data_IF_650883571540
#
_entry.id   IF_650883571540
#
_cell.length_a   1.000
_cell.length_b   1.000
_cell.length_c   1.000
_cell.angle_alpha   90.00
_cell.angle_beta   90.00
_cell.angle_gamma   90.00
#
_symmetry.space_group_name_H-M   'P 1'
#
loop_
_entity.id
_entity.type
_entity.pdbx_description
1 polymer ?
#
# COMPACT_ATOMS: atom_id res chain seq x y z
N UNK A 1 -21.17 -14.41 -20.37
CA UNK A 1 -19.64 -14.47 -19.41
C UNK A 1 -20.23 -14.76 -18.76
N UNK A 2 -20.30 -16.43 -18.22
CA UNK A 2 -20.90 -16.62 -16.70
C UNK A 2 -20.16 -15.68 -15.61
N UNK A 3 -20.61 -15.07 -14.08
CA UNK A 3 -20.21 -14.64 -13.33
C UNK A 3 -19.08 -14.75 -12.84
N UNK A 4 -18.69 -16.66 -12.81
CA UNK A 4 -17.76 -17.58 -12.59
C UNK A 4 -16.66 -17.16 -12.91
N UNK A 5 -16.29 -16.82 -14.18
CA UNK A 5 -15.49 -17.21 -15.44
C UNK A 5 -14.76 -15.82 -15.36
N UNK A 6 -16.04 -14.31 -14.86
CA UNK A 6 -15.11 -13.43 -14.29
C UNK A 6 -14.01 -12.99 -12.89
N UNK A 7 -14.84 -13.95 -12.34
CA UNK A 7 -14.32 -13.86 -10.70
C UNK A 7 -12.72 -14.40 -10.39
N UNK A 8 -13.07 -15.74 -11.28
CA UNK A 8 -12.15 -16.38 -11.04
C UNK A 8 -10.27 -15.59 -12.37
N UNK A 9 -10.94 -14.82 -12.74
CA UNK A 9 -10.00 -14.09 -14.01
C UNK A 9 -9.43 -13.44 -12.95
N UNK A 10 -10.28 -12.09 -12.48
CA UNK A 10 -10.12 -11.04 -11.43
C UNK A 10 -9.18 -11.68 -10.33
N UNK A 11 -9.25 -12.85 -9.99
CA UNK A 11 -8.48 -13.31 -8.71
C UNK A 11 -7.38 -14.00 -9.53
N UNK A 12 -6.98 -14.24 -10.19
CA UNK A 12 -5.32 -14.43 -11.38
C UNK A 12 -4.89 -13.23 -11.64
N UNK A 13 -5.57 -12.34 -12.08
CA UNK A 13 -5.22 -10.63 -12.36
C UNK A 13 -4.69 -10.16 -10.91
N UNK A 14 -5.23 -10.04 -10.00
CA UNK A 14 -4.89 -9.85 -8.52
C UNK A 14 -3.90 -10.89 -8.49
N UNK A 15 -3.55 -11.45 -8.21
CA UNK A 15 -2.54 -13.11 -7.95
C UNK A 15 -1.13 -12.52 -8.67
N UNK A 16 -1.18 -12.11 -10.07
CA UNK A 16 -0.64 -11.44 -10.75
C UNK A 16 0.17 -10.41 -10.38
N UNK A 17 -0.27 -9.35 -9.82
CA UNK A 17 -0.07 -8.70 -9.45
C UNK A 17 0.47 -8.48 -7.98
N UNK A 18 0.34 -9.35 -7.45
CA UNK A 18 0.72 -9.47 -6.11
C UNK A 18 2.13 -10.09 -6.25
N UNK A 19 2.02 -11.04 -7.19
CA UNK A 19 3.73 -11.98 -7.63
C UNK A 19 4.70 -10.67 -8.16
N UNK A 20 3.96 -9.47 -8.92
CA UNK A 20 4.88 -8.81 -9.58
C UNK A 20 5.16 -7.35 -8.13
N UNK A 21 4.31 -7.08 -7.47
CA UNK A 21 4.46 -6.47 -6.43
C UNK A 21 5.48 -6.93 -5.11
N UNK A 22 5.48 -8.48 -5.18
CA UNK A 22 6.30 -8.89 -4.35
C UNK A 22 7.96 -9.25 -4.98
N UNK A 23 8.06 -9.07 -5.93
CA UNK A 23 9.26 -9.15 -6.16
C UNK A 23 9.78 -7.96 -6.78
N UNK A 24 9.27 -6.76 -7.24
CA UNK A 24 9.60 -5.35 -7.02
C UNK A 24 9.96 -4.74 -5.81
N UNK A 25 9.20 -5.35 -4.42
CA UNK A 25 9.53 -5.59 -2.88
C UNK A 25 10.93 -6.00 -3.09
N UNK A 26 11.94 -6.95 -3.54
CA UNK A 26 13.09 -7.28 -3.35
C UNK A 26 14.20 -6.21 -3.74
N UNK A 27 13.94 -5.76 -5.34
CA UNK A 27 14.47 -4.17 -5.37
C UNK A 27 14.49 -3.38 -4.77
N UNK A 28 15.55 -3.01 -3.50
CA UNK A 28 15.26 -2.01 -2.61
C UNK A 28 16.47 -1.07 -3.09
N UNK A 29 16.23 0.16 -3.13
CA UNK A 29 16.92 1.37 -3.83
C UNK A 29 17.13 1.84 -2.14
N UNK A 30 16.72 1.97 -1.28
CA UNK A 30 17.21 2.16 0.10
C UNK A 30 16.70 1.26 1.04
N UNK A 31 17.31 0.90 2.03
CA UNK A 31 16.65 0.38 3.23
C UNK A 31 16.95 0.67 4.71
N UNK A 32 15.99 0.92 5.57
CA UNK A 32 16.22 1.86 7.04
C UNK A 32 16.55 0.74 7.97
N UNK A 33 17.61 1.02 8.96
CA UNK A 33 18.24 -0.53 10.34
C UNK A 33 16.52 -1.09 10.89
N UNK A 34 15.10 -0.33 11.08
CA UNK A 34 14.56 -1.04 11.59
C UNK A 34 13.03 -1.27 10.67
N UNK A 35 13.58 -1.65 9.49
CA UNK A 35 12.60 -1.58 8.78
C UNK A 35 12.22 -0.53 8.15
N UNK A 36 11.23 -0.62 6.94
CA UNK A 36 11.08 0.32 5.94
C UNK A 36 12.03 0.38 5.32
N UNK A 37 11.82 1.01 3.59
CA UNK A 37 12.84 0.94 2.35
C UNK A 37 11.85 1.56 1.23
N UNK A 38 12.69 2.20 0.54
CA UNK A 38 12.40 2.43 -1.03
C UNK A 38 12.81 1.96 -1.92
N UNK A 39 11.84 1.05 -2.79
CA UNK A 39 11.27 0.18 -3.45
C UNK A 39 11.30 0.11 -4.90
N UNK A 40 11.61 -0.52 -5.88
CA UNK A 40 11.49 -0.59 -7.13
C UNK A 40 9.72 -0.39 -7.40
N UNK A 41 8.77 0.90 -6.53
CA UNK A 41 7.73 0.88 -7.16
C UNK A 41 6.76 -0.18 -6.57
N UNK A 42 7.08 -0.90 -5.46
CA UNK A 42 6.35 -2.33 -4.72
C UNK A 42 4.68 -1.92 -4.65
N UNK A 43 4.34 -0.91 -4.08
CA UNK A 43 3.06 -0.34 -3.86
C UNK A 43 1.97 -0.17 -4.88
N UNK A 44 3.02 -0.11 -6.20
CA UNK A 44 2.07 0.14 -7.51
C UNK A 44 1.27 -0.91 -8.67
N UNK A 45 1.89 -2.19 -8.26
CA UNK A 45 0.78 -3.17 -8.52
C UNK A 45 -0.25 -3.43 -7.34
N UNK A 46 -0.18 -3.21 -5.94
CA UNK A 46 -1.76 -3.41 -4.94
C UNK A 46 -2.42 -2.17 -5.54
N UNK A 47 -1.83 -1.01 -5.44
CA UNK A 47 -2.94 0.07 -5.56
C UNK A 47 -3.29 0.06 -7.14
N UNK A 48 -2.59 -0.64 -7.93
CA UNK A 48 -3.69 -0.94 -9.59
C UNK A 48 -4.55 -1.68 -9.42
N UNK A 49 -4.58 -2.60 -8.63
CA UNK A 49 -5.60 -3.98 -8.64
C UNK A 49 -6.96 -2.95 -7.91
N UNK A 50 -6.19 -2.07 -6.69
CA UNK A 50 -8.08 -0.88 -6.54
C UNK A 50 -8.19 -0.35 -7.44
N UNK A 51 -7.68 0.51 -8.13
CA UNK A 51 -7.96 1.15 -9.63
C UNK A 51 -9.24 0.19 -11.15
N UNK A 52 -8.40 -1.14 -10.59
CA UNK A 52 -8.64 -1.84 -12.30
C UNK A 52 -9.74 -2.41 -11.40
N UNK A 53 -10.26 -3.06 -10.59
CA UNK A 53 -11.08 -4.42 -9.91
C UNK A 53 -12.07 -4.07 -8.76
N UNK A 54 -11.65 -2.46 -8.64
CA UNK A 54 -12.83 -1.48 -7.89
C UNK A 54 -11.69 -1.71 -5.78
N UNK A 55 -12.59 -0.97 -5.09
CA UNK A 55 -11.67 -0.79 -3.41
C UNK A 55 -12.08 -2.44 -2.76
N UNK A 56 -12.97 -3.22 -2.96
CA UNK A 56 -12.76 -4.56 -2.35
C UNK A 56 -11.90 -5.52 -2.92
N UNK A 57 -11.60 -5.69 -4.15
CA UNK A 57 -10.54 -6.45 -4.43
C UNK A 57 -8.91 -5.49 -4.16
N UNK A 58 -9.13 -4.22 -4.41
CA UNK A 58 -7.69 -4.03 -3.62
C UNK A 58 -7.44 -4.04 -2.24
N UNK A 59 -8.75 -4.12 -1.24
CA UNK A 59 -8.42 -4.40 0.07
C UNK A 59 -8.01 -5.63 0.30
N UNK A 60 -8.64 -7.07 -0.23
CA UNK A 60 -8.48 -8.12 -0.17
C UNK A 60 -6.69 -8.51 -0.71
N UNK A 61 -6.39 -7.72 -2.11
CA UNK A 61 -5.16 -8.13 -2.15
C UNK A 61 -4.15 -7.35 -1.44
N UNK A 62 -4.69 -6.11 -0.60
CA UNK A 62 -3.42 -5.73 -0.05
C UNK A 62 -3.12 -6.30 1.30
N UNK A 63 -4.31 -7.27 1.95
CA UNK A 63 -4.29 -7.91 3.00
C UNK A 63 -3.53 -8.97 2.71
N UNK A 64 -3.90 -9.68 1.78
CA UNK A 64 -2.79 -11.06 1.02
C UNK A 64 -1.54 -10.87 1.47
N UNK A 65 -1.10 -9.68 0.63
CA UNK A 65 0.08 -8.84 0.56
C UNK A 65 0.90 -9.12 1.45
N UNK A 66 0.11 -8.23 2.75
CA UNK A 66 0.33 -8.07 4.10
C UNK A 66 1.02 -9.58 4.46
N UNK A 67 0.32 -10.71 4.74
CA UNK A 67 0.38 -11.62 4.94
C UNK A 67 1.93 -12.33 4.17
N UNK A 68 2.08 -12.03 2.94
CA UNK A 68 3.19 -12.55 2.03
C UNK A 68 4.61 -11.97 2.67
N UNK A 69 4.47 -10.65 2.89
CA UNK A 69 5.66 -9.58 2.72
C UNK A 69 6.27 -10.10 4.86
N UNK A 70 5.17 -10.85 5.48
CA UNK A 70 5.40 -11.27 7.06
C UNK A 70 6.26 -12.51 6.42
N UNK A 71 5.77 -13.57 5.24
CA UNK A 71 6.08 -14.72 5.65
C UNK A 71 7.51 -14.71 4.96
N UNK A 72 7.67 -13.55 4.19
CA UNK A 72 8.75 -14.09 3.04
C UNK A 72 9.83 -12.44 3.65
N UNK A 73 9.31 -11.50 4.32
CA UNK A 73 10.16 -10.42 5.07
C UNK A 73 10.57 -10.57 6.55
N UNK A 74 9.80 -11.71 7.12
CA UNK A 74 10.00 -11.36 8.31
C UNK A 74 8.93 -10.62 9.10
N UNK A 75 8.71 -10.50 10.63
CA UNK A 75 8.23 -9.29 11.41
C UNK A 75 9.80 -8.50 11.77
N UNK A 76 9.56 -7.36 11.77
CA UNK A 76 10.58 -6.49 12.62
C UNK A 76 9.51 -6.50 14.13
N UNK A 77 10.96 -7.20 14.74
CA UNK A 77 10.66 -7.01 16.47
C UNK A 77 10.77 -6.05 17.22
N UNK A 78 9.60 -4.83 18.00
CA UNK A 78 9.51 -3.74 18.32
C UNK A 78 10.66 -3.90 19.90
N UNK A 79 11.60 -2.66 19.70
CA UNK A 79 12.56 -2.78 21.24
C UNK A 79 11.85 -2.72 22.18
N UNK A 80 10.32 -2.38 22.61
CA UNK A 80 10.14 -2.59 23.54
C UNK A 80 9.64 -4.46 24.33
N UNK A 81 9.83 -5.01 23.54
CA UNK A 81 10.18 -6.15 23.78
C UNK A 81 8.89 -7.07 24.25
N UNK A 82 7.53 -6.41 24.02
CA UNK A 82 6.48 -6.95 24.73
C UNK A 82 5.51 -7.51 23.85
N UNK A 83 4.48 -8.28 24.18
CA UNK A 83 3.71 -9.33 23.05
C UNK A 83 2.61 -7.68 22.54
N UNK A 84 2.00 -6.92 23.61
CA UNK A 84 1.11 -5.76 22.61
C UNK A 84 1.72 -4.88 21.94
N UNK A 85 3.12 -4.35 21.94
CA UNK A 85 3.97 -4.12 21.08
C UNK A 85 4.23 -4.71 19.83
N UNK A 86 4.59 -5.71 20.03
CA UNK A 86 4.46 -6.57 18.45
C UNK A 86 3.29 -6.92 17.73
N UNK A 87 1.64 -7.10 18.40
CA UNK A 87 0.99 -7.15 17.88
C UNK A 87 0.44 -5.89 17.17
N UNK A 88 0.99 -4.84 17.81
CA UNK A 88 0.79 -3.46 17.55
C UNK A 88 1.37 -3.08 16.52
N UNK A 89 2.19 -3.79 16.18
CA UNK A 89 3.85 -2.87 14.94
C UNK A 89 3.05 -4.06 13.82
N UNK A 90 2.55 -6.03 14.05
CA UNK A 90 2.21 -6.45 13.21
C UNK A 90 0.78 -5.81 12.51
N UNK A 91 0.08 -5.20 13.15
CA UNK A 91 -1.20 -4.49 12.67
C UNK A 91 -1.34 -3.34 11.85
N UNK A 92 -0.36 -2.26 12.32
CA UNK A 92 0.38 -0.66 12.03
C UNK A 92 0.82 -1.25 10.63
N UNK A 93 2.18 -1.77 10.72
CA UNK A 93 3.25 -1.64 9.50
C UNK A 93 3.07 -2.83 8.52
N UNK A 94 1.96 -3.67 9.22
CA UNK A 94 2.05 -4.66 7.66
C UNK A 94 0.65 -4.45 7.50
N UNK A 95 -0.25 -5.10 8.82
CA UNK A 95 -2.12 -5.22 8.19
C UNK A 95 -2.84 -4.31 7.24
N UNK A 96 -2.60 -2.95 8.60
CA UNK A 96 -3.20 -1.85 7.89
C UNK A 96 -2.55 -1.05 6.98
N UNK A 97 -0.99 -0.89 7.03
CA UNK A 97 -0.46 -0.17 6.34
C UNK A 97 -0.79 -0.80 4.81
N UNK A 98 -0.68 -2.10 4.27
CA UNK A 98 -0.63 -2.71 3.33
C UNK A 98 -2.22 -2.81 2.77
N UNK A 99 -3.27 -3.59 3.51
CA UNK A 99 -4.39 -3.46 2.86
C UNK A 99 -5.12 -2.29 3.03
N UNK A 100 -5.06 -0.80 3.61
CA UNK A 100 -5.40 0.35 2.86
C UNK A 100 -5.09 1.13 1.64
N UNK A 101 -4.07 0.17 1.27
CA UNK A 101 -3.62 0.86 -0.30
C UNK A 101 -4.65 0.25 -1.06
N UNK A 102 -5.79 -0.69 -0.42
CA UNK A 102 -6.70 -1.20 -1.57
C UNK A 102 -7.96 0.04 -1.49
N UNK A 103 -7.62 0.72 -0.68
CA UNK A 103 -8.69 2.24 -0.56
C UNK A 103 -8.51 3.72 -1.82
N UNK A 104 -7.45 3.32 -2.80
CA UNK A 104 -6.89 4.41 -3.89
C UNK A 104 -8.53 4.44 -4.78
N UNK A 105 -8.84 3.63 -5.28
CA UNK A 105 -9.78 3.91 -6.14
C UNK A 105 -11.24 4.63 -5.61
N UNK A 106 -11.77 4.19 -4.11
CA UNK A 106 -12.45 5.44 -2.97
C UNK A 106 -12.04 6.19 -2.75
N UNK A 107 -11.19 6.33 -2.72
CA UNK A 107 -10.43 7.99 -2.28
C UNK A 107 -10.50 8.51 -3.65
N UNK A 108 -10.22 8.47 -5.13
CA UNK A 108 -9.95 8.96 -6.29
C UNK A 108 -11.67 9.55 -6.85
N UNK A 109 -12.31 8.68 -6.10
CA UNK A 109 -14.09 9.29 -6.74
C UNK A 109 -14.54 10.54 -5.81
N UNK A 110 -13.33 11.01 -4.67
CA UNK A 110 -13.82 11.92 -3.73
C UNK A 110 -13.47 13.41 -4.71
N UNK A 111 -12.64 13.23 -6.02
CA UNK A 111 -12.39 14.66 -6.53
C UNK A 111 -13.50 13.98 -8.25
N UNK A 112 -14.14 13.37 -7.79
CA UNK A 112 -15.32 13.08 -9.25
C UNK A 112 -15.35 11.62 -9.24
N UNK A 113 -16.54 11.29 -10.06
CA UNK A 113 -16.60 9.74 -10.13
C UNK A 113 -15.67 9.13 -12.05
N UNK A 114 -15.26 10.07 -12.38
CA UNK A 114 -15.04 9.73 -13.86
C UNK A 114 -13.48 9.66 -13.51
N UNK A 115 -12.61 8.45 -13.26
CA UNK A 115 -11.35 8.16 -13.76
C UNK A 115 -10.66 9.16 -14.91
N UNK A 116 -9.92 10.13 -14.22
CA UNK A 116 -8.90 11.33 -14.66
C UNK A 116 -7.37 11.02 -14.31
N UNK A 117 -6.77 11.35 -14.81
CA UNK A 117 -4.94 11.30 -14.24
C UNK A 117 -5.17 12.27 -13.14
N UNK A 118 -6.00 12.95 -12.70
CA UNK A 118 -5.81 13.76 -11.30
C UNK A 118 -6.36 13.06 -10.12
N UNK A 119 -7.57 12.19 -10.84
CA UNK A 119 -8.24 11.12 -9.49
C UNK A 119 -7.41 10.33 -9.58
N UNK A 120 -6.98 9.86 -10.30
CA UNK A 120 -5.96 8.60 -9.83
C UNK A 120 -4.29 9.03 -9.28
N UNK A 121 -4.22 10.13 -9.61
CA UNK A 121 -2.94 10.81 -8.67
C UNK A 121 -3.41 10.93 -7.17
N UNK A 122 -4.44 11.39 -6.91
CA UNK A 122 -5.02 11.79 -5.52
C UNK A 122 -4.92 10.52 -5.08
N UNK A 123 -5.88 9.47 -5.47
CA UNK A 123 -6.31 8.49 -5.24
C UNK A 123 -4.93 7.42 -4.03
N UNK A 124 -4.04 7.72 -5.38
CA UNK A 124 -2.62 6.68 -5.11
C UNK A 124 -1.94 7.97 -3.92
N UNK A 125 -1.63 9.18 -3.93
CA UNK A 125 -1.23 9.98 -2.81
C UNK A 125 -1.91 10.09 -1.33
N UNK A 126 -3.54 9.69 -1.42
CA UNK A 126 -4.54 9.38 -0.54
C UNK A 126 -3.98 8.08 0.58
N UNK A 127 -3.49 6.99 -0.40
CA UNK A 127 -3.54 5.56 0.39
C UNK A 127 -1.46 5.34 1.09
N UNK A 128 -0.87 6.23 -0.29
CA UNK A 128 0.55 6.20 0.09
C UNK A 128 0.71 7.08 1.77
N UNK A 129 -0.30 8.18 1.95
CA UNK A 129 -0.28 8.77 3.22
C UNK A 129 -0.65 8.47 3.99
N UNK A 130 -1.94 7.61 3.76
CA UNK A 130 -2.79 6.96 4.94
C UNK A 130 -1.75 5.56 5.47
N UNK A 131 -1.08 4.99 4.44
CA UNK A 131 0.24 4.11 4.50
C UNK A 131 1.14 5.17 5.80
N UNK A 132 1.81 5.46 5.36
CA UNK A 132 3.04 6.71 6.11
C UNK A 132 2.19 6.87 7.40
N UNK A 133 1.28 7.17 7.72
CA UNK A 133 -0.10 7.33 8.91
C UNK A 133 0.05 6.27 9.54
N UNK A 134 0.20 4.86 8.97
CA UNK A 134 0.06 3.43 9.92
C UNK A 134 1.52 3.78 10.55
N UNK A 135 2.67 3.76 9.45
CA UNK A 135 3.86 3.72 10.40
C UNK A 135 4.38 4.80 10.84
N UNK A 136 3.87 5.93 11.25
CA UNK A 136 3.88 7.36 11.92
C UNK A 136 3.20 6.74 13.28
N UNK A 137 2.33 6.37 13.08
CA UNK A 137 1.35 6.09 14.34
C UNK A 137 1.90 4.79 15.32
N UNK A 138 2.41 3.84 14.41
CA UNK A 138 3.71 2.64 14.88
C UNK A 138 4.30 3.69 15.51
N UNK A 139 6.06 4.01 14.64
CA UNK A 139 6.73 4.62 15.25
C UNK A 139 6.69 5.42 16.46
N UNK A 140 5.13 6.18 16.71
CA UNK A 140 5.29 7.06 17.96
C UNK A 140 4.86 5.99 18.92
N UNK A 141 3.97 5.27 19.06
CA UNK A 141 3.42 4.33 19.81
C UNK A 141 4.23 2.88 20.61
N UNK A 142 5.21 2.56 19.38
CA UNK A 142 5.94 0.97 19.62
C UNK A 142 7.22 1.02 19.54
N UNK A 143 7.76 2.28 18.46
CA UNK A 143 8.92 2.34 18.36
C UNK A 143 9.38 3.83 18.94
N UNK A 144 8.83 4.45 19.80
CA UNK A 144 9.49 5.56 20.58
C UNK A 144 10.43 5.25 21.71
N UNK A 145 10.81 4.25 22.18
CA UNK A 145 11.59 3.62 23.36
C UNK A 145 13.16 3.46 22.31
N UNK A 146 12.91 4.19 21.16
CA UNK A 146 14.29 4.29 20.89
C UNK A 146 15.06 5.60 20.54
N UNK A 147 14.19 6.66 21.16
CA UNK A 147 14.96 7.93 21.58
C UNK A 147 15.11 7.98 23.02
N UNK A 148 16.51 8.17 23.26
CA UNK A 148 17.37 8.62 24.89
C UNK A 148 17.06 9.91 25.22
N UNK A 149 17.01 10.91 24.20
CA UNK A 149 17.04 11.84 24.60
C UNK A 149 16.13 13.01 24.36
N UNK A 150 15.06 13.35 24.87
CA UNK A 150 14.06 14.31 24.73
C UNK A 150 13.78 14.87 23.23
N UNK A 151 14.19 14.84 22.27
CA UNK A 151 13.89 14.10 20.43
C UNK A 151 12.56 13.40 20.69
N UNK A 152 10.69 13.80 21.32
CA UNK A 152 10.06 13.27 21.55
C UNK A 152 9.41 11.86 20.21
N UNK A 153 9.41 10.96 20.45
CA UNK A 153 8.70 9.76 19.74
C UNK A 153 8.17 10.04 18.65
N UNK A 154 7.29 11.33 18.45
CA UNK A 154 6.84 11.97 17.27
C UNK A 154 7.63 12.28 16.37
N UNK A 155 8.77 13.04 16.57
CA UNK A 155 9.61 13.35 15.65
C UNK A 155 10.37 12.33 15.22
N UNK A 156 11.05 11.71 16.19
CA UNK A 156 11.55 10.18 15.66
C UNK A 156 10.76 9.75 15.00
N UNK A 157 9.65 9.44 14.92
CA UNK A 157 8.72 8.64 13.78
C UNK A 157 8.24 9.45 12.77
N UNK A 158 8.04 10.81 12.63
CA UNK A 158 7.98 11.84 11.64
C UNK A 158 9.29 11.43 10.57
N UNK A 159 10.64 12.04 10.95
CA UNK A 159 11.84 11.66 10.33
C UNK A 159 12.24 10.57 9.68
N UNK A 160 11.90 9.23 10.77
CA UNK A 160 12.37 7.92 10.30
C UNK A 160 11.51 7.31 8.92
N UNK A 161 9.60 7.65 9.73
CA UNK A 161 8.84 7.00 8.73
C UNK A 161 9.16 7.79 7.52
N UNK A 162 8.70 9.35 7.58
CA UNK A 162 9.07 10.12 6.32
C UNK A 162 10.29 10.02 5.29
N UNK A 163 11.21 9.94 5.86
CA UNK A 163 12.68 9.64 4.84
C UNK A 163 12.46 8.31 3.93
N UNK A 164 11.58 7.35 4.68
CA UNK A 164 11.63 6.19 3.07
C UNK A 164 10.16 6.37 2.53
N UNK A 165 9.21 6.56 3.23
CA UNK A 165 7.68 6.77 2.95
C UNK A 165 7.34 8.12 1.70
N UNK A 166 8.28 9.31 2.51
CA UNK A 166 8.65 10.34 1.40
C UNK A 166 8.94 10.19 -0.40
N UNK A 167 10.05 9.70 -0.72
CA UNK A 167 10.68 9.22 -1.69
C UNK A 167 9.79 8.14 -2.37
N UNK A 168 9.71 7.21 -1.83
CA UNK A 168 8.74 5.96 -2.12
C UNK A 168 6.96 6.24 -2.54
N UNK A 169 6.61 7.43 -2.03
CA UNK A 169 5.09 8.16 -2.76
C UNK A 169 5.46 8.99 -3.89
N UNK A 170 6.50 9.53 -3.55
CA UNK A 170 6.61 10.10 -4.75
C UNK A 170 7.27 9.50 -5.92
N UNK A 171 7.74 8.66 -5.90
CA UNK A 171 7.88 7.51 -6.73
C UNK A 171 6.74 6.93 -7.24
N UNK A 172 6.26 6.51 -6.69
CA UNK A 172 4.81 5.19 -6.79
C UNK A 172 3.50 6.35 -7.53
N UNK A 173 3.58 7.56 -6.96
CA UNK A 173 2.60 8.75 -7.37
C UNK A 173 3.08 9.04 -8.84
N UNK A 174 4.39 8.92 -9.42
CA UNK A 174 4.93 9.77 -10.79
C UNK A 174 4.53 8.43 -11.34
N UNK A 175 4.80 7.50 -11.33
CA UNK A 175 4.63 6.31 -11.99
C UNK A 175 3.33 6.00 -12.02
N UNK A 176 2.75 5.73 -11.46
CA UNK A 176 1.18 5.31 -11.44
C UNK A 176 0.61 6.38 -12.14
N UNK A 177 0.78 7.31 -12.28
CA UNK A 177 0.15 8.38 -13.13
C UNK A 177 0.86 8.15 -14.60
N UNK A 178 2.08 8.04 -14.75
CA UNK A 178 2.61 7.99 -16.13
C UNK A 178 2.03 6.46 -16.50
N UNK A 179 1.52 5.80 -16.09
CA UNK A 179 1.16 4.96 -16.21
C UNK A 179 -0.20 4.94 -16.57
N UNK A 180 -0.98 5.47 -15.90
CA UNK A 180 -2.55 6.02 -16.32
C UNK A 180 -2.62 6.69 -18.02
N UNK A 181 -1.51 7.92 -18.07
CA UNK A 181 -1.55 8.34 -19.22
C UNK A 181 -1.05 7.28 -20.56
N UNK A 182 -0.55 6.35 -20.59
CA UNK A 182 0.52 5.74 -21.46
C UNK A 182 -0.11 4.18 -21.17
N UNK A 183 -0.63 4.02 -20.37
CA UNK A 183 -1.45 2.70 -20.34
C UNK A 183 -2.99 2.55 -19.73
N UNK A 184 -3.70 3.42 -20.63
CA UNK A 184 -5.37 3.62 -19.82
C UNK A 184 -5.61 2.31 -19.46
N UNK A 185 -6.07 1.55 -20.50
CA UNK A 185 -6.68 0.10 -20.28
C UNK A 185 -6.31 -0.77 -19.17
N UNK A 186 -4.94 -0.37 -18.42
CA UNK A 186 -5.24 -1.34 -17.17
C UNK A 186 -5.52 -0.93 -16.28
N UNK A 187 -6.01 0.45 -16.17
CA UNK A 187 -7.63 1.04 -15.24
C UNK A 187 -9.14 0.86 -15.36
N UNK A 188 -9.09 -0.27 -16.36
CA UNK A 188 -10.67 0.13 -17.34
C UNK A 188 -10.99 -1.46 -16.26
N UNK A 189 -12.04 -0.66 -15.47
CA UNK A 189 -12.67 -1.71 -14.81
C UNK A 189 -13.83 -2.72 -15.67
N UNK A 190 -13.19 -4.11 -15.50
CA UNK A 190 -14.31 -4.85 -16.32
C UNK A 190 -14.99 -5.81 -15.63
N UNK A 191 -16.31 -5.46 -15.99
CA UNK A 191 -17.42 -5.75 -15.66
C UNK A 191 -17.99 -6.82 -15.47
N UNK A 192 -18.25 -7.01 -13.99
CA UNK A 192 -19.42 -7.88 -13.85
C UNK A 192 -20.58 -7.85 -13.61
N UNK A 193 -21.21 -7.97 -15.15
CA UNK A 193 -22.21 -8.05 -15.36
C UNK A 193 -22.96 -5.92 -14.94
N UNK A 194 -23.04 -5.19 -15.49
CA UNK A 194 -23.88 -4.35 -15.18
C UNK A 194 -25.27 -4.79 -15.18
N UNK A 195 -25.57 -4.62 -13.95
CA UNK A 195 -27.20 -4.82 -14.06
C UNK A 195 -27.76 -3.80 -13.94
N UNK A 196 -28.82 -4.22 -15.50
CA UNK A 196 -29.20 -2.85 -16.04
C UNK A 196 -30.42 -2.21 -15.07
N UNK A 197 -30.34 -1.16 -14.84
CA UNK A 197 -31.76 -0.42 -14.32
C UNK A 197 -31.69 0.58 -15.17
#
# INVERSE_FOLDING_TARGET
MSTNDSKVRILAECAILIAVGTVLAQFKLFRMPNGGSVTAVSMLPFILISFRHGTNWGLLAGFANSLLQMLLGGVYAPPAGTATALVGAVLLDYILAFTLLGLADGFSHMLGEKKTWKNVTFGTFAVCFLRFLCSFVSGFLIWGSLTEDGFGAVTFSLIYNGSYMLPETIITVAVMAALYQKAPMLFRQQGVGKKGI
#
